data_IF_179049787305
#
_entry.id   IF_179049787305
#
_cell.length_a   1.000
_cell.length_b   1.000
_cell.length_c   1.000
_cell.angle_alpha   90.00
_cell.angle_beta   90.00
_cell.angle_gamma   90.00
#
_symmetry.space_group_name_H-M   'P 1'
#
loop_
_entity.id
_entity.type
_entity.pdbx_description
1 polymer ?
#
# COMPACT_ATOMS: atom_id res chain seq x y z
N UNK A 1 -78.65 -26.46 -22.36
CA UNK A 1 -78.96 -25.87 -21.36
C UNK A 1 -79.12 -26.47 -19.86
N UNK A 2 -77.51 -25.71 -19.48
CA UNK A 2 -77.88 -24.68 -17.85
C UNK A 2 -76.60 -23.87 -17.73
N UNK A 3 -75.64 -24.27 -18.54
CA UNK A 3 -74.08 -24.10 -17.62
C UNK A 3 -73.37 -22.31 -17.80
N UNK A 4 -74.24 -21.82 -18.51
CA UNK A 4 -73.52 -20.78 -19.14
C UNK A 4 -74.88 -19.17 -18.62
N UNK A 5 -75.49 -19.41 -17.78
CA UNK A 5 -76.21 -18.80 -16.91
C UNK A 5 -75.79 -18.08 -15.70
N UNK A 6 -74.71 -18.60 -15.30
CA UNK A 6 -74.50 -18.44 -13.27
C UNK A 6 -72.81 -17.04 -13.70
N UNK A 7 -72.56 -16.92 -14.52
CA UNK A 7 -71.58 -16.11 -14.50
C UNK A 7 -71.40 -14.68 -14.40
N UNK A 8 -72.62 -14.06 -14.56
CA UNK A 8 -73.16 -12.81 -14.37
C UNK A 8 -73.71 -12.41 -12.72
N UNK A 9 -73.21 -12.73 -11.75
CA UNK A 9 -73.59 -11.64 -10.88
C UNK A 9 -72.63 -12.34 -9.33
N UNK A 10 -71.03 -12.46 -10.07
CA UNK A 10 -70.05 -12.21 -8.14
C UNK A 10 -70.43 -10.85 -8.25
N UNK A 11 -70.19 -10.37 -6.91
CA UNK A 11 -70.83 -8.63 -6.43
C UNK A 11 -68.55 -8.45 -6.40
N UNK A 12 -68.28 -7.27 -6.88
CA UNK A 12 -66.66 -6.98 -6.38
C UNK A 12 -66.14 -7.56 -5.61
N UNK A 13 -66.67 -7.94 -3.84
CA UNK A 13 -66.27 -7.86 -2.74
C UNK A 13 -65.91 -9.39 -2.91
N UNK A 14 -66.56 -10.14 -3.57
CA UNK A 14 -66.12 -11.81 -3.13
C UNK A 14 -65.09 -12.03 -3.97
N UNK A 15 -64.49 -11.47 -5.63
CA UNK A 15 -63.70 -12.48 -6.32
C UNK A 15 -62.69 -11.73 -5.06
N UNK A 16 -62.65 -10.64 -4.79
CA UNK A 16 -61.36 -9.60 -4.23
C UNK A 16 -60.98 -10.41 -3.25
N UNK A 17 -62.08 -11.03 -2.30
CA UNK A 17 -61.56 -12.05 -0.84
C UNK A 17 -61.25 -13.33 -1.50
N UNK A 18 -61.43 -13.98 -2.44
CA UNK A 18 -60.97 -15.31 -2.99
C UNK A 18 -59.28 -14.75 -3.06
N UNK A 19 -58.70 -13.80 -4.10
CA UNK A 19 -57.81 -13.35 -4.29
C UNK A 19 -56.69 -12.97 -2.91
N UNK A 20 -57.62 -12.40 -2.11
CA UNK A 20 -56.57 -12.28 -0.49
C UNK A 20 -55.91 -13.52 0.27
N UNK A 21 -56.93 -15.04 -0.17
CA UNK A 21 -57.15 -15.97 0.62
C UNK A 21 -55.55 -16.79 -0.11
N UNK A 22 -55.56 -16.80 -1.42
CA UNK A 22 -54.69 -17.13 -2.27
C UNK A 22 -53.24 -16.15 -1.90
N UNK A 23 -53.11 -15.16 -2.08
CA UNK A 23 -52.10 -14.08 -1.52
C UNK A 23 -51.88 -14.29 -0.82
N UNK A 24 -52.35 -14.50 0.63
CA UNK A 24 -51.98 -15.13 1.93
C UNK A 24 -51.22 -16.29 1.85
N UNK A 25 -52.09 -17.34 1.04
CA UNK A 25 -51.09 -18.78 0.89
C UNK A 25 -49.71 -18.77 0.14
N UNK A 26 -49.82 -17.92 -0.82
CA UNK A 26 -48.87 -17.67 -1.56
C UNK A 26 -47.56 -17.05 -0.94
N UNK A 27 -48.17 -15.92 -0.31
CA UNK A 27 -46.76 -15.48 0.60
C UNK A 27 -46.26 -16.68 1.56
N UNK A 28 -47.08 -17.17 2.21
CA UNK A 28 -46.63 -18.31 3.74
C UNK A 28 -45.54 -19.32 2.55
N UNK A 29 -46.38 -19.90 1.67
CA UNK A 29 -44.86 -20.86 1.12
C UNK A 29 -43.84 -20.10 0.57
N UNK A 30 -44.07 -18.62 -0.20
CA UNK A 30 -42.91 -18.00 -0.06
C UNK A 30 -41.71 -18.13 1.14
N UNK A 31 -42.17 -17.63 2.07
CA UNK A 31 -41.56 -17.29 3.48
C UNK A 31 -40.80 -18.83 3.81
N UNK A 32 -41.66 -19.85 3.40
CA UNK A 32 -41.05 -20.64 3.50
C UNK A 32 -40.17 -21.71 2.76
N UNK A 33 -39.97 -21.28 2.01
CA UNK A 33 -39.41 -21.44 0.16
C UNK A 33 -37.81 -20.57 0.68
N UNK A 34 -38.43 -19.30 1.34
CA UNK A 34 -37.19 -18.02 1.32
C UNK A 34 -36.21 -18.89 2.75
N UNK A 35 -37.12 -19.76 3.60
CA UNK A 35 -36.70 -19.37 4.65
C UNK A 35 -35.41 -21.46 4.99
N UNK A 36 -36.39 -22.05 3.75
CA UNK A 36 -35.06 -23.16 4.00
C UNK A 36 -33.81 -22.60 2.97
N UNK A 37 -34.09 -21.81 1.47
CA UNK A 37 -32.98 -21.50 0.96
C UNK A 37 -32.02 -20.71 1.59
N UNK A 38 -32.66 -20.20 3.07
CA UNK A 38 -31.61 -19.43 3.85
C UNK A 38 -30.70 -20.45 4.70
N UNK A 39 -31.36 -21.65 4.96
CA UNK A 39 -30.70 -22.53 5.78
C UNK A 39 -29.84 -23.01 5.10
N UNK A 40 -30.47 -23.35 3.72
CA UNK A 40 -28.93 -24.57 3.05
C UNK A 40 -27.84 -23.55 2.98
N UNK A 41 -28.52 -21.85 2.23
CA UNK A 41 -26.97 -21.03 2.15
C UNK A 41 -25.77 -20.95 3.03
N UNK A 42 -26.62 -21.89 4.61
CA UNK A 42 -25.84 -21.35 5.80
C UNK A 42 -24.39 -22.85 6.09
N UNK A 43 -25.42 -24.29 5.48
CA UNK A 43 -24.70 -24.98 5.77
C UNK A 43 -23.74 -25.34 4.79
N UNK A 44 -23.96 -24.51 3.36
CA UNK A 44 -22.76 -24.24 2.31
C UNK A 44 -21.55 -22.79 2.47
N UNK A 45 -21.68 -22.98 3.74
CA UNK A 45 -20.33 -21.75 4.18
C UNK A 45 -19.45 -22.49 4.33
N UNK A 46 -18.35 -22.08 3.81
CA UNK A 46 -17.32 -22.93 3.61
C UNK A 46 -16.30 -23.00 4.79
N UNK A 47 -16.09 -23.38 5.19
CA UNK A 47 -15.35 -23.59 6.74
C UNK A 47 -14.16 -23.16 6.49
N UNK A 48 -13.85 -21.59 6.91
CA UNK A 48 -12.54 -20.62 7.29
C UNK A 48 -11.61 -21.82 6.85
N UNK A 49 -11.25 -21.64 4.94
CA UNK A 49 -10.23 -21.50 4.63
C UNK A 49 -8.83 -20.89 5.25
N UNK A 50 -8.20 -21.05 6.31
CA UNK A 50 -7.63 -20.74 6.73
C UNK A 50 -6.18 -20.09 6.08
N UNK A 51 -6.47 -18.67 5.68
CA UNK A 51 -5.56 -18.04 5.18
C UNK A 51 -4.52 -18.09 5.38
N UNK A 52 -3.84 -19.33 4.31
CA UNK A 52 -2.14 -19.39 4.36
C UNK A 52 -1.42 -18.42 3.90
N UNK A 53 -2.35 -17.09 3.95
CA UNK A 53 -1.74 -15.44 3.43
C UNK A 53 -0.87 -14.51 4.23
N UNK A 54 -1.40 -14.73 5.70
CA UNK A 54 -0.60 -14.52 7.17
C UNK A 54 0.64 -14.98 7.23
N UNK A 55 1.99 -14.07 6.75
CA UNK A 55 3.07 -14.99 7.78
C UNK A 55 2.80 -15.32 8.91
N UNK A 56 3.55 -16.50 9.56
CA UNK A 56 2.82 -16.80 10.88
C UNK A 56 4.40 -16.35 11.57
N UNK A 57 4.44 -14.64 12.04
CA UNK A 57 5.55 -14.03 12.79
C UNK A 57 5.18 -14.72 13.96
N UNK A 58 6.39 -15.83 14.40
CA UNK A 58 6.68 -15.65 16.16
C UNK A 58 6.29 -17.25 16.86
N UNK A 59 6.63 -18.51 15.99
CA UNK A 59 6.36 -19.41 17.08
C UNK A 59 7.22 -18.87 18.74
N UNK A 60 5.84 -18.99 19.30
CA UNK A 60 6.55 -18.49 20.74
C UNK A 60 7.37 -20.57 21.44
N UNK A 61 8.78 -19.77 21.12
CA UNK A 61 9.44 -21.31 21.60
C UNK A 61 9.28 -21.33 23.07
N UNK A 62 9.91 -22.28 23.21
CA UNK A 62 9.86 -23.01 24.70
C UNK A 62 10.67 -22.50 25.79
N UNK A 63 11.34 -21.57 25.15
CA UNK A 63 12.51 -21.11 25.76
C UNK A 63 12.79 -19.68 25.47
N UNK A 64 12.05 -19.01 26.94
CA UNK A 64 12.60 -17.67 27.37
C UNK A 64 14.03 -17.22 27.04
N UNK A 65 14.05 -17.14 25.77
CA UNK A 65 15.88 -16.12 25.66
C UNK A 65 14.99 -14.64 25.71
N UNK A 66 16.10 -13.87 26.49
CA UNK A 66 15.97 -12.53 26.52
C UNK A 66 15.78 -12.09 25.21
N UNK A 67 14.57 -11.29 25.48
CA UNK A 67 14.38 -10.84 23.42
C UNK A 67 15.29 -9.41 23.76
N UNK A 68 16.69 -9.56 22.74
CA UNK A 68 17.14 -8.45 22.94
C UNK A 68 16.33 -7.44 22.25
N UNK A 69 16.35 -6.36 22.54
CA UNK A 69 15.40 -5.04 22.28
C UNK A 69 15.85 -4.82 21.26
N UNK A 70 15.04 -4.84 19.80
CA UNK A 70 15.60 -4.99 18.45
C UNK A 70 15.98 -3.03 18.27
N UNK A 71 15.22 -2.13 19.23
CA UNK A 71 15.16 -0.93 19.03
C UNK A 71 16.25 0.10 19.61
N UNK A 72 16.98 -0.56 20.47
CA UNK A 72 18.26 -0.40 21.34
C UNK A 72 19.15 -0.60 20.40
N UNK A 73 19.62 -1.90 19.71
CA UNK A 73 20.29 -2.35 18.62
C UNK A 73 19.80 -1.08 17.25
N UNK A 74 19.17 -0.74 16.78
CA UNK A 74 18.47 0.14 15.51
C UNK A 74 19.73 1.74 16.26
N UNK A 75 19.17 2.06 17.30
CA UNK A 75 20.16 2.97 17.57
C UNK A 75 21.45 3.17 17.58
N UNK A 76 21.80 2.03 18.25
CA UNK A 76 23.26 1.81 18.10
C UNK A 76 23.74 1.69 16.80
N UNK A 77 23.43 0.98 15.80
CA UNK A 77 23.79 0.71 14.25
C UNK A 77 23.65 2.26 13.93
N UNK A 78 22.38 3.12 14.35
CA UNK A 78 22.50 4.80 13.63
C UNK A 78 23.58 5.31 13.63
N UNK A 79 24.43 5.24 15.22
CA UNK A 79 24.74 6.13 15.67
C UNK A 79 26.71 5.53 15.28
N UNK A 80 27.00 4.03 15.27
CA UNK A 80 28.24 3.40 14.28
C UNK A 80 28.13 3.78 12.80
N UNK A 81 27.10 4.24 11.93
CA UNK A 81 27.31 4.52 10.91
C UNK A 81 27.35 5.53 10.27
N UNK A 82 26.92 6.61 11.48
CA UNK A 82 27.41 7.84 11.28
C UNK A 82 28.80 7.94 11.77
N UNK A 83 29.35 7.47 12.71
CA UNK A 83 30.73 7.29 13.08
C UNK A 83 32.11 6.69 12.36
N UNK A 84 31.44 5.47 11.55
CA UNK A 84 32.38 4.85 10.37
C UNK A 84 31.98 5.22 9.10
N UNK A 85 31.35 5.99 8.88
CA UNK A 85 30.63 7.36 7.19
C UNK A 85 31.72 7.96 7.68
N UNK A 86 32.82 8.58 8.64
CA UNK A 86 32.60 10.17 8.99
C UNK A 86 34.60 9.66 8.80
N UNK A 87 35.39 10.30 8.34
CA UNK A 87 36.90 10.32 8.04
C UNK A 87 37.26 10.10 9.80
N UNK A 88 36.83 11.06 10.40
CA UNK A 88 36.76 11.17 11.83
C UNK A 88 37.27 9.40 12.64
N UNK A 89 36.66 8.80 12.53
CA UNK A 89 37.12 7.24 12.78
C UNK A 89 38.59 7.06 12.54
N UNK A 90 38.81 7.22 11.23
CA UNK A 90 40.40 6.95 11.33
C UNK A 90 40.99 8.18 11.88
N UNK A 91 41.21 9.12 11.97
CA UNK A 91 41.73 9.88 12.51
C UNK A 91 42.16 9.50 13.87
N UNK A 92 41.18 9.25 14.50
CA UNK A 92 41.27 8.56 16.11
C UNK A 92 42.32 7.95 16.56
N UNK A 93 41.92 6.21 15.16
CA UNK A 93 42.12 5.02 15.31
C UNK A 93 44.11 5.33 15.48
N UNK A 94 44.38 6.66 14.02
CA UNK A 94 45.81 6.71 13.70
C UNK A 94 46.14 7.73 15.30
N UNK A 95 45.90 8.19 15.90
CA UNK A 95 45.85 9.00 17.11
C UNK A 95 46.57 7.65 18.08
N UNK A 96 45.59 7.24 18.43
CA UNK A 96 45.55 5.77 19.39
C UNK A 96 46.94 4.93 18.85
N UNK A 97 47.59 4.48 17.91
CA UNK A 97 48.32 3.58 17.31
C UNK A 97 49.29 4.82 17.26
N UNK A 98 49.73 5.62 17.36
CA UNK A 98 50.75 6.93 17.53
C UNK A 98 51.30 6.65 18.86
N UNK A 99 50.14 7.27 19.40
CA UNK A 99 50.47 7.14 21.40
C UNK A 99 50.86 6.18 21.68
N UNK A 100 50.48 4.96 21.28
CA UNK A 100 50.60 3.60 21.78
C UNK A 100 52.30 3.95 21.39
N UNK A 101 52.71 3.62 19.90
CA UNK A 101 54.10 3.90 19.56
C UNK A 101 54.80 4.39 20.52
N UNK A 102 54.72 5.72 21.14
CA UNK A 102 55.08 6.84 21.07
C UNK A 102 55.44 6.73 23.00
N UNK A 103 54.62 6.16 23.23
CA UNK A 103 54.22 5.92 25.03
C UNK A 103 55.90 4.54 25.00
N UNK A 104 55.56 3.64 24.41
CA UNK A 104 56.67 2.32 24.27
C UNK A 104 58.01 2.61 23.80
N UNK A 105 58.20 3.64 22.96
CA UNK A 105 59.40 4.52 22.56
C UNK A 105 60.19 5.16 23.23
N UNK A 106 59.45 5.95 23.57
CA UNK A 106 59.87 7.48 24.28
C UNK A 106 60.32 7.20 26.39
N UNK A 107 59.64 6.14 26.19
CA UNK A 107 59.79 5.91 27.92
C UNK A 107 61.02 4.77 27.90
N UNK A 108 61.61 5.07 29.27
CA UNK A 108 62.57 4.10 29.64
C UNK A 108 62.15 2.52 29.78
N UNK A 109 63.45 1.69 29.32
CA UNK A 109 62.61 0.31 29.31
C UNK A 109 62.10 -0.08 30.39
N UNK A 110 62.10 0.64 31.65
CA UNK A 110 61.88 -0.02 32.88
C UNK A 110 60.03 0.26 32.96
N UNK A 111 59.48 1.02 32.14
CA UNK A 111 58.10 1.02 32.46
C UNK A 111 57.94 0.74 30.64
N UNK A 112 58.26 0.29 29.75
CA UNK A 112 57.99 -0.41 27.93
C UNK A 112 56.55 -1.29 28.70
N UNK A 113 55.97 -1.13 28.41
CA UNK A 113 54.51 -2.46 28.18
C UNK A 113 54.99 -3.30 27.16
N UNK A 114 55.26 -2.66 25.89
CA UNK A 114 55.57 -3.03 24.56
C UNK A 114 56.65 -3.49 23.26
N UNK A 115 57.36 -4.12 23.91
CA UNK A 115 58.74 -3.59 23.31
C UNK A 115 58.79 -3.94 21.86
N UNK A 116 59.46 -3.29 20.74
CA UNK A 116 59.41 -3.46 19.46
C UNK A 116 59.52 -5.26 19.14
N UNK A 117 59.11 -6.20 18.34
CA UNK A 117 57.69 -5.96 17.02
C UNK A 117 56.42 -5.22 18.04
N UNK A 118 56.39 -5.27 19.20
CA UNK A 118 54.99 -4.43 19.54
C UNK A 118 53.75 -5.83 19.51
N UNK A 119 54.28 -6.35 20.24
CA UNK A 119 52.84 -7.89 20.13
C UNK A 119 52.01 -7.56 20.64
N UNK A 120 51.56 -6.70 21.90
CA UNK A 120 50.38 -6.77 21.98
C UNK A 120 49.33 -5.66 21.55
N UNK A 121 49.90 -4.79 20.63
CA UNK A 121 48.98 -4.02 19.77
C UNK A 121 49.09 -4.63 18.73
N UNK A 122 49.61 -5.76 18.35
CA UNK A 122 49.43 -6.67 16.91
C UNK A 122 48.21 -7.51 17.56
N UNK A 123 48.29 -8.21 18.57
CA UNK A 123 46.67 -8.90 19.06
C UNK A 123 45.90 -8.28 19.73
N UNK A 124 45.84 -6.79 19.76
CA UNK A 124 45.09 -6.30 20.03
C UNK A 124 43.82 -5.91 18.65
N UNK A 125 44.98 -5.59 17.55
CA UNK A 125 44.53 -5.62 16.75
C UNK A 125 44.09 -6.28 15.99
N UNK A 126 44.25 -7.22 15.76
CA UNK A 126 43.89 -8.80 15.65
C UNK A 126 42.38 -9.41 16.20
N UNK A 127 42.32 -9.34 17.18
CA UNK A 127 41.27 -9.73 17.99
C UNK A 127 40.24 -8.44 17.49
N UNK A 128 40.50 -7.07 17.30
CA UNK A 128 39.75 -6.15 16.79
C UNK A 128 39.34 -5.85 15.24
N UNK A 129 39.68 -7.34 14.22
CA UNK A 129 39.55 -7.35 13.09
C UNK A 129 38.67 -8.31 13.36
N UNK A 130 38.55 -9.22 13.87
CA UNK A 130 37.54 -10.42 14.75
C UNK A 130 36.71 -10.46 14.97
N UNK A 131 36.31 -9.60 16.27
CA UNK A 131 34.87 -9.29 16.55
C UNK A 131 34.33 -7.98 15.31
N UNK A 132 35.13 -7.21 14.97
CA UNK A 132 34.35 -6.43 14.00
C UNK A 132 33.22 -7.28 13.12
N UNK A 133 33.88 -8.26 11.83
CA UNK A 133 33.25 -9.09 11.15
C UNK A 133 31.64 -9.49 11.99
N UNK A 134 31.42 -10.27 13.20
CA UNK A 134 30.29 -10.68 13.31
C UNK A 134 29.14 -9.55 13.74
N UNK A 135 30.02 -8.15 14.20
CA UNK A 135 28.85 -7.43 14.64
C UNK A 135 28.65 -6.26 13.24
N UNK A 136 29.15 -6.60 12.08
CA UNK A 136 29.66 -6.01 10.99
C UNK A 136 27.75 -6.95 10.26
N UNK A 137 28.24 -7.64 10.65
CA UNK A 137 27.18 -9.29 10.13
C UNK A 137 26.14 -9.55 10.64
N UNK A 138 25.76 -9.01 11.94
CA UNK A 138 24.71 -8.75 12.29
C UNK A 138 24.18 -6.87 12.30
N UNK A 139 24.74 -5.97 12.35
CA UNK A 139 23.92 -5.05 11.60
C UNK A 139 23.91 -4.83 9.92
N UNK A 140 23.99 -5.68 8.84
CA UNK A 140 23.96 -5.65 7.76
C UNK A 140 22.82 -6.45 7.36
N UNK A 141 22.43 -7.90 8.12
CA UNK A 141 21.07 -8.45 8.07
C UNK A 141 20.23 -7.59 8.36
N UNK A 142 20.60 -6.39 9.20
CA UNK A 142 19.18 -5.96 9.32
C UNK A 142 18.93 -4.31 8.24
N UNK A 143 20.18 -3.95 7.67
CA UNK A 143 20.30 -3.10 6.55
C UNK A 143 19.34 -3.66 5.58
N UNK A 144 19.76 -5.04 5.38
CA UNK A 144 19.07 -5.85 4.43
C UNK A 144 17.31 -6.42 4.33
N UNK A 145 17.02 -6.55 5.25
CA UNK A 145 16.01 -6.49 6.13
C UNK A 145 14.74 -5.12 5.68
N UNK A 146 15.74 -4.18 5.77
CA UNK A 146 14.66 -2.97 5.86
C UNK A 146 15.08 -2.80 4.16
N UNK A 147 15.82 -2.82 3.12
CA UNK A 147 16.25 -3.01 1.92
C UNK A 147 15.31 -3.11 1.40
N UNK A 148 14.61 -4.74 1.65
CA UNK A 148 13.71 -5.26 1.24
C UNK A 148 12.83 -5.08 1.55
N UNK A 149 12.00 -4.60 2.50
CA UNK A 149 10.64 -3.86 2.83
C UNK A 149 10.33 -2.55 2.05
N UNK A 150 11.49 -1.49 1.78
CA UNK A 150 11.40 -0.36 1.14
C UNK A 150 11.38 -0.86 -0.70
N UNK A 151 12.21 -1.90 -1.07
CA UNK A 151 12.18 -2.51 -1.85
C UNK A 151 10.29 -3.15 -2.59
N UNK A 152 9.79 -3.63 -1.94
CA UNK A 152 8.58 -4.20 -1.58
C UNK A 152 7.38 -2.80 -1.81
N UNK A 153 7.54 -1.91 -1.26
CA UNK A 153 6.96 -0.71 -1.39
C UNK A 153 7.27 -0.10 -2.50
N UNK A 154 8.51 0.18 -2.73
CA UNK A 154 8.68 1.14 -4.18
C UNK A 154 8.00 0.25 -5.36
N UNK A 155 7.62 -1.33 -5.01
CA UNK A 155 7.53 -1.87 -6.72
C UNK A 155 6.10 -1.31 -6.77
N UNK A 156 5.37 -1.85 -5.56
CA UNK A 156 3.78 -1.19 -5.17
C UNK A 156 3.65 -0.03 -5.61
N UNK A 157 4.31 1.41 -4.76
CA UNK A 157 4.07 1.97 -5.65
C UNK A 157 4.29 2.94 -7.49
N UNK A 158 4.92 1.73 -7.73
CA UNK A 158 5.65 1.75 -9.16
C UNK A 158 4.30 1.37 -9.91
N UNK A 159 3.70 0.04 -9.26
CA UNK A 159 2.59 -0.78 -10.20
C UNK A 159 1.15 0.67 -10.11
N UNK A 160 1.62 1.44 -8.87
CA UNK A 160 0.19 2.44 -8.73
C UNK A 160 0.47 3.82 -9.47
N UNK A 161 1.67 3.94 -9.77
CA UNK A 161 1.94 5.05 -10.45
C UNK A 161 2.18 4.31 -12.00
N UNK A 162 2.12 3.55 -12.99
CA UNK A 162 1.63 2.99 -14.30
C UNK A 162 0.16 3.09 -14.18
N UNK A 163 -0.72 2.56 -13.23
CA UNK A 163 -1.62 2.49 -13.55
C UNK A 163 -2.62 3.94 -13.88
N UNK A 164 -2.25 4.44 -12.30
CA UNK A 164 -2.37 6.25 -12.36
C UNK A 164 -2.38 7.05 -14.23
N UNK A 165 -0.59 6.12 -14.59
CA UNK A 165 -0.29 6.95 -15.81
C UNK A 165 -1.73 6.59 -16.74
N UNK A 166 -1.85 5.15 -16.84
CA UNK A 166 -2.56 4.96 -17.61
C UNK A 166 -4.55 5.12 -17.68
N UNK A 167 -4.72 5.85 -16.51
CA UNK A 167 -6.25 6.26 -16.00
C UNK A 167 -6.06 7.60 -16.91
N UNK A 168 -4.42 8.45 -16.10
CA UNK A 168 -5.14 9.64 -16.92
C UNK A 168 -4.86 9.83 -18.44
N UNK A 169 -3.93 8.78 -19.06
CA UNK A 169 -3.78 8.95 -20.54
C UNK A 169 -4.68 8.88 -21.20
N UNK A 170 -6.19 7.49 -20.76
CA UNK A 170 -7.52 6.86 -20.71
C UNK A 170 -7.94 8.17 -21.02
N UNK A 171 -8.37 9.23 -19.24
CA UNK A 171 -8.71 10.16 -19.32
C UNK A 171 -8.47 11.61 -20.52
N UNK A 172 -7.22 11.91 -20.31
CA UNK A 172 -6.73 12.78 -21.69
C UNK A 172 -7.40 12.03 -23.33
N UNK A 173 -7.11 10.66 -23.69
CA UNK A 173 -7.75 10.44 -24.75
C UNK A 173 -9.11 10.87 -24.84
N UNK A 174 -10.15 10.52 -24.06
CA UNK A 174 -11.65 10.78 -23.58
C UNK A 174 -12.31 12.16 -23.75
N UNK A 175 -11.33 12.99 -22.98
CA UNK A 175 -11.36 14.51 -23.32
C UNK A 175 -11.08 14.78 -24.27
N UNK A 176 -9.88 14.77 -24.85
CA UNK A 176 -9.53 15.25 -26.39
C UNK A 176 -10.88 14.79 -27.02
N UNK A 177 -11.27 13.74 -27.30
CA UNK A 177 -12.35 13.38 -28.43
C UNK A 177 -13.64 13.99 -27.68
N UNK A 178 -13.98 14.52 -26.63
CA UNK A 178 -15.24 15.41 -26.26
C UNK A 178 -14.70 16.77 -26.86
N UNK A 179 -13.78 17.35 -25.98
CA UNK A 179 -13.43 19.17 -27.17
C UNK A 179 -12.97 18.88 -28.55
N UNK A 180 -12.63 17.58 -29.62
CA UNK A 180 -12.58 17.50 -30.58
C UNK A 180 -13.82 17.78 -31.46
N UNK A 181 -14.80 17.12 -30.62
CA UNK A 181 -16.66 17.21 -31.43
C UNK A 181 -17.22 18.84 -31.15
N UNK A 182 -16.89 19.26 -30.19
CA UNK A 182 -17.40 20.83 -29.59
C UNK A 182 -16.50 21.95 -30.42
N UNK A 183 -15.38 21.46 -30.81
CA UNK A 183 -14.45 22.12 -31.23
C UNK A 183 -14.13 22.48 -32.83
N UNK A 184 -14.84 21.29 -33.43
CA UNK A 184 -15.32 20.85 -34.66
C UNK A 184 -15.72 22.48 -36.06
N UNK A 185 -14.46 22.70 -36.67
CA UNK A 185 -14.23 24.18 -37.47
C UNK A 185 -15.88 24.44 -37.47
N UNK A 186 -16.56 23.55 -38.02
CA UNK A 186 -17.97 23.42 -38.52
C UNK A 186 -18.93 24.58 -37.55
N UNK A 187 -18.15 23.77 -36.46
CA UNK A 187 -20.18 24.09 -34.87
C UNK A 187 -19.22 25.55 -34.84
N UNK A 188 -17.58 26.25 -34.83
CA UNK A 188 -17.65 27.16 -34.50
C UNK A 188 -17.51 28.27 -35.26
N UNK A 189 -17.54 27.70 -36.82
CA UNK A 189 -18.14 28.59 -37.77
C UNK A 189 -19.69 28.85 -37.79
N UNK A 190 -20.15 27.79 -37.53
CA UNK A 190 -21.80 27.74 -37.00
C UNK A 190 -22.27 28.77 -35.86
N UNK A 191 -21.70 28.95 -34.70
CA UNK A 191 -21.63 30.05 -33.86
C UNK A 191 -21.34 31.27 -34.28
N UNK A 192 -20.07 31.61 -34.63
CA UNK A 192 -19.84 33.11 -35.38
C UNK A 192 -20.86 33.78 -36.06
N UNK A 193 -21.23 32.96 -36.91
CA UNK A 193 -22.42 33.58 -38.29
C UNK A 193 -23.65 32.99 -37.22
N UNK A 194 -24.07 32.65 -36.15
CA UNK A 194 -25.29 32.74 -35.14
C UNK A 194 -25.14 34.30 -34.64
N UNK A 195 -24.01 34.37 -34.34
CA UNK A 195 -24.03 35.26 -33.31
C UNK A 195 -23.85 37.02 -34.36
N UNK A 196 -23.08 36.78 -35.87
CA UNK A 196 -23.13 37.88 -36.67
C UNK A 196 -24.29 38.18 -36.62
N UNK A 197 -24.99 37.02 -37.25
CA UNK A 197 -26.84 37.08 -37.26
C UNK A 197 -27.55 38.22 -36.32
N UNK A 198 -27.06 37.71 -35.12
CA UNK A 198 -27.94 38.31 -34.31
C UNK A 198 -27.18 40.02 -34.05
N UNK A 199 -26.11 40.03 -34.41
CA UNK A 199 -25.88 41.57 -33.99
C UNK A 199 -26.28 42.40 -35.36
N UNK A 200 -26.47 41.74 -36.73
CA UNK A 200 -26.60 42.17 -37.66
C UNK A 200 -28.42 42.87 -37.59
N UNK A 201 -29.22 41.84 -36.86
CA UNK A 201 -30.27 42.17 -36.22
C UNK A 201 -30.65 42.90 -35.59
N UNK A 202 -29.85 42.83 -34.03
CA UNK A 202 -29.90 44.44 -33.42
C UNK A 202 -29.63 45.52 -34.01
N UNK A 203 -28.60 45.23 -35.41
CA UNK A 203 -28.14 46.77 -36.00
C UNK A 203 -29.16 47.59 -37.10
N UNK A 204 -29.83 46.49 -37.67
CA UNK A 204 -31.15 47.04 -37.99
C UNK A 204 -32.03 48.00 -36.91
N UNK A 205 -32.10 49.45 -37.21
CA UNK A 205 -33.07 50.06 -36.73
C UNK A 205 -33.92 50.19 -37.60
N UNK A 206 -35.41 50.04 -37.02
CA UNK A 206 -36.32 50.35 -37.44
C UNK A 206 -36.61 51.67 -38.28
N UNK A 207 -36.75 51.08 -39.74
CA UNK A 207 -36.59 52.43 -40.43
C UNK A 207 -38.00 52.43 -40.64
N UNK A 208 -39.04 54.26 -39.61
CA UNK A 208 -40.08 54.17 -39.77
C UNK A 208 -40.53 55.29 -41.50
N UNK A 209 -41.45 54.19 -42.02
CA UNK A 209 -42.22 54.73 -43.20
C UNK A 209 -42.22 54.96 -44.17
#
# INVERSE_FOLDING_TARGET
MDSDRKRQHETPGQRIQGELRELRQLRELRTREQRGRREERRVDSPSSRSRLDQPRTGRPGLIHLPAWDPEAFGKLSERIARFLGTGRFIVWMTVVIIAWVAWNTLLPPTVRFDNYPFIFLTLMLSLQASYAAPLILLAQNRQDDRDRVNMEQDRARSDRNIADTEYLTREVAALRQGLGEVATRDFIRSELQSLLREIEERREPADPL
#
